data_IF_574617550886
#
_entry.id   IF_574617550886
#
_cell.length_a   1.000
_cell.length_b   1.000
_cell.length_c   1.000
_cell.angle_alpha   90.00
_cell.angle_beta   90.00
_cell.angle_gamma   90.00
#
_symmetry.space_group_name_H-M   'P 1'
#
loop_
_entity.id
_entity.type
_entity.pdbx_description
1 polymer ?
#
# COMPACT_ATOMS: atom_id res chain seq x y z
N UNK A 1 44.55 -14.05 -18.31
CA UNK A 1 43.87 -14.93 -17.85
C UNK A 1 42.63 -13.92 -17.60
N UNK A 2 42.15 -13.33 -18.07
CA UNK A 2 40.97 -12.32 -17.48
C UNK A 2 39.55 -12.73 -18.27
N UNK A 3 39.32 -13.69 -18.52
CA UNK A 3 38.08 -14.23 -19.59
C UNK A 3 36.91 -15.13 -18.33
N UNK A 4 37.38 -15.51 -17.47
CA UNK A 4 36.33 -16.29 -16.19
C UNK A 4 35.83 -15.54 -15.71
N UNK A 5 35.58 -14.71 -15.47
CA UNK A 5 34.93 -13.61 -14.64
C UNK A 5 33.56 -13.42 -15.09
N UNK A 6 33.16 -12.94 -16.17
CA UNK A 6 32.00 -12.81 -17.37
C UNK A 6 30.99 -13.55 -17.66
N UNK A 7 31.81 -15.45 -17.94
CA UNK A 7 30.86 -16.32 -18.15
C UNK A 7 29.64 -16.59 -17.00
N UNK A 8 30.17 -16.50 -15.84
CA UNK A 8 29.47 -16.92 -14.42
C UNK A 8 28.45 -15.66 -13.91
N UNK A 9 28.68 -14.08 -14.43
CA UNK A 9 27.75 -13.10 -14.19
C UNK A 9 26.60 -13.33 -15.30
N UNK A 10 26.91 -13.79 -16.59
CA UNK A 10 26.58 -13.87 -17.81
C UNK A 10 24.87 -15.34 -17.34
N UNK A 11 25.93 -15.95 -17.18
CA UNK A 11 24.84 -17.20 -16.71
C UNK A 11 23.23 -17.08 -15.67
N UNK A 12 24.31 -16.03 -14.92
CA UNK A 12 22.81 -15.75 -13.54
C UNK A 12 22.08 -14.66 -14.24
N UNK A 13 22.38 -13.37 -15.09
CA UNK A 13 21.62 -13.07 -15.67
C UNK A 13 20.68 -13.71 -16.54
N UNK A 14 21.03 -14.74 -17.30
CA UNK A 14 20.04 -15.60 -18.25
C UNK A 14 19.31 -16.27 -17.53
N UNK A 15 19.75 -16.95 -16.10
CA UNK A 15 18.63 -17.68 -15.10
C UNK A 15 17.91 -16.25 -14.59
N UNK A 16 18.25 -15.38 -14.37
CA UNK A 16 17.49 -14.26 -13.80
C UNK A 16 16.01 -14.23 -14.54
N UNK A 17 16.84 -13.57 -16.14
CA UNK A 17 15.72 -13.31 -16.88
C UNK A 17 14.57 -14.98 -17.84
N UNK A 18 15.30 -16.06 -17.49
CA UNK A 18 14.68 -16.95 -17.63
C UNK A 18 12.96 -17.45 -16.65
N UNK A 19 14.00 -16.75 -15.51
CA UNK A 19 12.87 -17.25 -14.09
C UNK A 19 11.56 -16.22 -14.30
N UNK A 20 11.69 -14.53 -14.56
CA UNK A 20 11.60 -13.52 -14.52
C UNK A 20 10.28 -13.76 -15.92
N UNK A 21 10.69 -14.37 -17.12
CA UNK A 21 9.65 -14.68 -18.37
C UNK A 21 8.67 -15.81 -17.51
N UNK A 22 9.62 -16.95 -17.30
CA UNK A 22 8.42 -17.53 -16.71
C UNK A 22 7.13 -17.84 -15.83
N UNK A 23 7.62 -17.03 -14.86
CA UNK A 23 6.68 -16.16 -13.66
C UNK A 23 5.39 -15.15 -14.57
N UNK A 24 5.99 -14.21 -15.45
CA UNK A 24 5.26 -13.42 -16.42
C UNK A 24 4.28 -14.29 -17.28
N UNK A 25 4.76 -15.19 -17.90
CA UNK A 25 4.41 -15.75 -18.73
C UNK A 25 3.22 -16.65 -18.57
N UNK A 26 3.50 -17.46 -17.04
CA UNK A 26 2.90 -18.03 -16.33
C UNK A 26 1.29 -17.64 -15.78
N UNK A 27 1.82 -16.70 -15.50
CA UNK A 27 0.29 -15.40 -14.88
C UNK A 27 -0.85 -14.79 -15.44
N UNK A 28 -0.29 -15.03 -16.96
CA UNK A 28 -0.64 -13.97 -18.45
C UNK A 28 -1.21 -15.59 -18.65
N UNK A 29 -0.78 -16.54 -18.95
CA UNK A 29 -1.22 -17.89 -19.61
C UNK A 29 -2.40 -18.07 -18.90
N UNK A 30 -2.39 -18.40 -17.23
CA UNK A 30 -3.66 -18.38 -16.49
C UNK A 30 -4.68 -17.64 -16.39
N UNK A 31 -4.47 -16.26 -16.66
CA UNK A 31 -5.27 -15.39 -17.05
C UNK A 31 -6.28 -15.83 -18.34
N UNK A 32 -5.98 -16.77 -19.48
CA UNK A 32 -6.32 -16.93 -20.62
C UNK A 32 -7.04 -18.20 -20.38
N UNK A 33 -6.83 -18.76 -19.17
CA UNK A 33 -7.22 -20.25 -19.19
C UNK A 33 -8.91 -20.58 -19.00
N UNK A 34 -9.71 -21.41 -19.50
CA UNK A 34 -11.38 -21.66 -19.12
C UNK A 34 -11.25 -22.38 -18.36
N UNK A 35 -11.02 -22.23 -16.71
CA UNK A 35 -11.28 -23.07 -15.69
C UNK A 35 -12.21 -22.60 -14.69
N UNK A 36 -12.51 -23.07 -13.80
CA UNK A 36 -13.34 -22.65 -12.45
C UNK A 36 -12.89 -21.02 -11.86
N UNK A 37 -13.69 -20.27 -11.81
CA UNK A 37 -13.02 -19.07 -11.03
C UNK A 37 -12.43 -19.25 -10.32
N UNK A 38 -12.60 -19.46 -8.84
CA UNK A 38 -12.31 -19.76 -7.83
C UNK A 38 -10.59 -21.34 -7.91
N UNK A 39 -9.81 -21.57 -8.75
CA UNK A 39 -9.31 -22.32 -8.95
C UNK A 39 -8.21 -21.57 -9.61
N UNK A 40 -8.31 -20.54 -10.65
CA UNK A 40 -7.86 -19.56 -11.90
C UNK A 40 -7.28 -18.55 -10.59
N UNK A 41 -8.07 -18.30 -9.50
CA UNK A 41 -7.79 -16.93 -8.48
C UNK A 41 -6.66 -17.51 -7.45
N UNK A 42 -6.73 -18.52 -6.74
CA UNK A 42 -5.52 -19.46 -6.00
C UNK A 42 -4.50 -19.77 -6.94
N UNK A 43 -4.60 -19.80 -8.41
CA UNK A 43 -3.15 -20.07 -9.12
C UNK A 43 -2.57 -19.05 -9.30
N UNK A 44 -3.05 -17.85 -10.00
CA UNK A 44 -2.83 -16.13 -9.81
C UNK A 44 -2.30 -15.70 -8.86
N UNK A 45 -2.53 -16.36 -7.73
CA UNK A 45 -2.43 -15.96 -5.49
C UNK A 45 -0.85 -16.22 -5.92
N UNK A 46 -0.75 -17.77 -6.10
CA UNK A 46 0.60 -19.05 -5.81
C UNK A 46 1.35 -18.65 -6.96
N UNK A 47 1.00 -17.93 -7.92
CA UNK A 47 1.76 -17.31 -9.17
C UNK A 47 2.54 -15.88 -8.92
N UNK A 48 2.06 -15.33 -8.00
CA UNK A 48 2.18 -13.48 -7.89
C UNK A 48 3.24 -13.78 -7.00
N UNK A 49 2.83 -14.95 -5.58
CA UNK A 49 3.86 -15.19 -4.86
C UNK A 49 5.59 -15.72 -5.00
N UNK A 50 5.04 -16.58 -5.90
CA UNK A 50 6.40 -17.30 -6.47
C UNK A 50 7.08 -16.07 -7.28
N UNK A 51 6.75 -15.54 -7.78
CA UNK A 51 7.10 -14.47 -8.63
C UNK A 51 7.74 -12.98 -7.53
N UNK A 52 7.02 -12.50 -6.86
CA UNK A 52 7.84 -11.55 -5.48
C UNK A 52 8.85 -13.01 -4.88
N UNK A 53 8.73 -13.96 -4.25
CA UNK A 53 9.89 -14.64 -3.79
C UNK A 53 11.13 -14.81 -4.68
N UNK A 54 10.99 -14.88 -5.93
CA UNK A 54 12.21 -14.80 -6.85
C UNK A 54 12.80 -13.62 -7.16
N UNK A 55 11.85 -12.43 -6.86
CA UNK A 55 12.36 -11.06 -6.85
C UNK A 55 13.30 -10.71 -5.61
N UNK A 56 12.89 -11.23 -4.43
CA UNK A 56 13.64 -11.33 -3.07
C UNK A 56 14.50 -12.22 -2.98
N UNK A 57 14.54 -13.38 -3.87
CA UNK A 57 15.68 -14.34 -3.44
C UNK A 57 16.95 -13.53 -4.60
N UNK A 58 16.88 -13.04 -5.84
CA UNK A 58 17.98 -12.34 -6.40
C UNK A 58 18.22 -11.21 -6.17
N UNK A 59 17.32 -10.20 -5.54
CA UNK A 59 17.76 -9.26 -4.42
C UNK A 59 18.29 -9.48 -3.60
N UNK A 60 18.09 -10.53 -2.82
CA UNK A 60 19.10 -11.42 -1.73
C UNK A 60 20.49 -11.75 -2.13
N UNK A 61 20.64 -12.50 -2.94
CA UNK A 61 21.81 -12.65 -4.04
C UNK A 61 22.66 -11.22 -4.26
N UNK A 62 21.98 -10.34 -5.02
CA UNK A 62 22.55 -8.91 -5.13
C UNK A 62 23.12 -8.84 -3.96
N UNK A 63 22.43 -8.50 -2.93
CA UNK A 63 23.12 -7.82 -1.25
C UNK A 63 24.19 -8.93 -0.73
N UNK A 64 23.90 -10.19 -1.50
CA UNK A 64 25.14 -11.31 -0.43
C UNK A 64 26.55 -10.72 -1.30
N UNK A 65 26.38 -10.36 -2.77
CA UNK A 65 27.77 -10.50 -3.18
C UNK A 65 28.01 -9.01 -3.07
N UNK A 66 27.12 -8.23 -2.50
CA UNK A 66 27.82 -6.85 -2.58
C UNK A 66 28.27 -6.68 -1.10
N UNK A 67 27.53 -7.31 0.39
CA UNK A 67 27.44 -6.83 1.43
C UNK A 67 27.92 -7.62 2.12
N UNK A 68 27.63 -8.61 2.09
CA UNK A 68 28.02 -10.14 2.85
C UNK A 68 29.50 -10.91 2.45
N UNK A 69 29.80 -10.90 1.16
CA UNK A 69 30.98 -11.62 0.80
C UNK A 69 32.10 -10.88 1.18
N UNK A 70 32.22 -9.69 0.67
CA UNK A 70 33.61 -8.93 1.55
C UNK A 70 33.46 -8.84 2.67
N UNK A 71 32.42 -9.24 3.63
CA UNK A 71 32.45 -9.03 5.69
C UNK A 71 32.68 -10.59 5.42
N UNK A 72 32.30 -11.76 5.60
CA UNK A 72 32.92 -12.96 5.30
C UNK A 72 34.34 -13.58 5.31
N UNK A 73 35.03 -12.68 4.15
CA UNK A 73 36.66 -12.98 3.88
C UNK A 73 36.76 -12.40 5.00
N UNK A 74 36.69 -11.52 5.22
CA UNK A 74 37.40 -10.64 6.69
C UNK A 74 37.68 -11.44 7.95
N UNK A 75 38.73 -11.65 8.63
CA UNK A 75 39.41 -12.03 10.19
C UNK A 75 38.71 -11.58 10.86
N UNK A 76 38.53 -10.25 10.86
CA UNK A 76 37.83 -9.63 12.14
C UNK A 76 36.35 -10.02 12.50
N UNK A 77 36.47 -10.95 14.01
CA UNK A 77 35.22 -10.87 14.69
C UNK A 77 33.84 -10.11 14.35
N UNK A 78 33.68 -8.72 14.39
CA UNK A 78 33.26 -7.39 14.63
C UNK A 78 32.46 -8.01 13.28
N UNK A 79 32.92 -8.10 12.05
CA UNK A 79 32.90 -8.27 11.18
C UNK A 79 31.85 -9.74 10.79
N UNK A 80 32.67 -10.87 11.28
CA UNK A 80 31.73 -12.05 11.14
C UNK A 80 30.15 -11.25 11.88
N UNK A 81 30.03 -10.71 13.03
CA UNK A 81 28.94 -10.88 14.00
C UNK A 81 27.65 -9.69 12.92
N UNK A 82 28.67 -8.99 12.26
CA UNK A 82 27.83 -7.99 11.49
C UNK A 82 27.23 -9.25 10.47
N UNK A 83 27.88 -10.05 9.46
CA UNK A 83 27.30 -10.77 8.37
C UNK A 83 26.77 -11.90 8.97
N UNK A 84 26.75 -12.36 10.33
CA UNK A 84 25.79 -13.54 10.58
C UNK A 84 24.51 -12.28 10.69
N UNK A 85 24.34 -11.36 11.54
CA UNK A 85 23.04 -10.22 11.55
C UNK A 85 22.48 -9.84 10.15
N UNK A 86 23.19 -9.78 9.06
CA UNK A 86 23.24 -9.50 7.98
C UNK A 86 22.12 -10.69 7.21
N UNK A 87 22.56 -11.76 7.42
CA UNK A 87 21.88 -13.15 7.31
C UNK A 87 20.86 -13.49 8.10
N UNK A 88 20.43 -13.02 9.17
CA UNK A 88 19.35 -13.02 9.47
C UNK A 88 18.56 -12.06 8.84
N UNK A 89 18.61 -10.73 8.29
CA UNK A 89 17.95 -10.31 8.22
C UNK A 89 17.43 -10.74 6.71
N UNK A 90 18.17 -11.38 5.95
CA UNK A 90 17.64 -11.99 4.24
C UNK A 90 17.07 -13.11 4.55
N UNK A 91 17.22 -13.86 5.57
CA UNK A 91 16.65 -14.48 5.74
C UNK A 91 14.68 -14.56 6.28
N UNK A 92 14.75 -13.48 7.76
CA UNK A 92 13.42 -13.23 7.80
C UNK A 92 12.79 -12.08 6.86
N UNK A 93 13.33 -11.46 6.19
CA UNK A 93 12.79 -10.70 4.74
C UNK A 93 12.60 -11.62 3.93
N UNK A 94 12.72 -12.47 3.42
CA UNK A 94 12.46 -14.24 2.33
C UNK A 94 11.19 -14.33 2.76
N UNK A 95 11.08 -14.72 4.32
CA UNK A 95 9.93 -15.47 4.59
C UNK A 95 8.88 -14.87 5.52
N UNK A 96 9.02 -13.20 5.47
CA UNK A 96 7.85 -12.35 5.73
C UNK A 96 6.49 -12.15 5.52
N UNK A 97 6.30 -12.63 4.12
CA UNK A 97 5.13 -12.76 3.79
C UNK A 97 4.62 -14.28 4.10
N UNK A 98 5.46 -15.29 4.10
CA UNK A 98 4.68 -16.23 4.48
C UNK A 98 4.30 -16.27 6.33
N UNK A 99 5.28 -15.60 7.12
CA UNK A 99 5.37 -15.79 8.28
C UNK A 99 3.85 -14.53 8.76
N UNK A 100 3.92 -13.52 7.95
CA UNK A 100 2.84 -12.65 8.08
C UNK A 100 1.44 -13.85 7.62
N UNK A 101 1.07 -14.08 6.64
CA UNK A 101 0.17 -15.44 6.85
C UNK A 101 -0.05 -16.21 7.77
N UNK A 102 0.62 -17.21 8.41
CA UNK A 102 0.58 -17.74 9.06
C UNK A 102 0.22 -17.19 10.55
N UNK A 103 1.05 -16.17 10.80
CA UNK A 103 1.10 -15.58 12.57
C UNK A 103 -0.31 -14.45 12.28
N UNK A 104 -0.89 -14.29 11.55
CA UNK A 104 -2.13 -13.50 11.57
C UNK A 104 -2.57 -13.48 12.53
N UNK A 105 -3.54 -12.69 13.42
CA UNK A 105 -4.49 -12.84 14.06
C UNK A 105 -5.09 -11.39 15.21
N UNK A 106 -5.36 -11.55 16.62
CA UNK A 106 -6.14 -10.61 16.97
C UNK A 106 -4.94 -9.33 17.20
N UNK A 107 -3.78 -9.17 17.28
CA UNK A 107 -2.54 -8.62 17.61
C UNK A 107 -1.45 -9.47 16.51
N UNK A 108 -0.45 -8.51 16.35
CA UNK A 108 0.57 -8.93 15.59
C UNK A 108 1.65 -9.87 16.14
N UNK A 109 1.84 -10.99 15.60
CA UNK A 109 3.22 -11.81 16.31
C UNK A 109 4.34 -11.46 16.06
N UNK A 110 4.95 -11.34 17.27
CA UNK A 110 6.32 -10.75 17.23
C UNK A 110 7.36 -11.30 16.20
N UNK A 111 7.06 -12.35 15.80
CA UNK A 111 8.27 -13.34 14.28
C UNK A 111 7.61 -12.23 13.40
N UNK A 112 6.17 -12.02 13.43
CA UNK A 112 5.75 -11.59 12.07
C UNK A 112 5.82 -9.69 11.94
N UNK A 113 6.13 -8.95 12.65
CA UNK A 113 6.53 -8.30 13.01
C UNK A 113 7.96 -7.40 12.91
N UNK A 114 8.72 -8.93 13.28
CA UNK A 114 10.20 -8.52 13.69
C UNK A 114 10.86 -8.61 11.45
N UNK A 115 10.08 -9.84 11.35
CA UNK A 115 10.23 -10.06 9.99
C UNK A 115 9.88 -9.42 8.61
N UNK A 116 8.75 -8.52 8.84
CA UNK A 116 8.50 -7.29 8.21
C UNK A 116 9.38 -6.14 8.17
N UNK A 117 9.93 -5.93 9.51
CA UNK A 117 11.07 -4.79 9.97
C UNK A 117 12.25 -5.29 8.94
N UNK A 118 12.78 -6.74 8.66
CA UNK A 118 13.63 -7.18 7.92
C UNK A 118 13.49 -6.84 6.84
N UNK A 119 11.78 -7.54 6.07
CA UNK A 119 11.67 -6.99 5.02
C UNK A 119 11.92 -5.06 4.98
N UNK A 120 11.75 -4.39 5.40
CA UNK A 120 11.66 -2.75 5.11
C UNK A 120 13.21 -2.77 5.11
N UNK A 121 13.99 -3.01 5.67
CA UNK A 121 15.67 -3.24 6.23
C UNK A 121 15.87 -3.32 5.13
N UNK A 122 15.70 -4.97 4.31
CA UNK A 122 16.13 -5.27 3.01
C UNK A 122 15.70 -4.35 1.91
N UNK A 123 14.78 -3.99 1.79
CA UNK A 123 14.56 -2.76 1.09
C UNK A 123 15.37 -1.39 1.18
N UNK A 124 15.81 -0.77 2.15
CA UNK A 124 17.08 0.46 2.47
C UNK A 124 18.59 -0.12 2.25
N UNK A 125 18.53 -1.57 2.47
CA UNK A 125 19.76 -1.80 2.39
C UNK A 125 20.45 -2.17 0.96
N UNK A 126 19.24 -2.52 -0.13
CA UNK A 126 19.04 -2.73 -1.50
C UNK A 126 19.35 -1.09 -2.39
N UNK A 127 18.28 -0.66 -1.73
CA UNK A 127 18.37 1.02 -2.33
C UNK A 127 19.64 1.48 -2.25
N UNK A 128 20.36 1.63 -0.84
CA UNK A 128 21.66 2.18 -0.63
C UNK A 128 22.38 1.88 -1.04
N UNK A 129 22.46 0.46 -1.62
CA UNK A 129 23.99 -0.39 -2.00
C UNK A 129 23.46 -0.69 -3.27
N UNK A 130 22.44 0.33 -4.16
CA UNK A 130 22.18 0.28 -5.81
C UNK A 130 22.88 1.83 -5.87
N UNK A 131 22.07 3.05 -5.02
CA UNK A 131 22.82 3.96 -5.04
C UNK A 131 24.22 4.74 -5.52
N UNK A 132 24.74 3.70 -4.56
CA UNK A 132 26.32 3.29 -4.29
C UNK A 132 26.73 3.05 -5.19
N UNK A 133 26.23 1.67 -5.80
CA UNK A 133 26.66 1.21 -7.22
C UNK A 133 26.52 2.42 -8.17
N UNK A 134 25.74 2.81 -8.38
CA UNK A 134 25.43 3.50 -9.46
C UNK A 134 26.05 4.98 -9.33
N UNK A 135 25.90 5.26 -8.28
CA UNK A 135 27.34 6.69 -8.27
C UNK A 135 28.80 6.25 -8.49
N UNK A 136 29.00 5.28 -8.08
CA UNK A 136 30.51 4.51 -8.51
C UNK A 136 30.59 4.44 -9.93
N UNK A 137 29.35 3.93 -10.54
CA UNK A 137 29.47 4.01 -12.03
C UNK A 137 29.63 5.20 -12.73
N UNK A 138 29.02 6.25 -11.93
CA UNK A 138 28.70 7.51 -12.80
C UNK A 138 30.00 8.12 -12.86
N UNK A 139 30.83 8.35 -11.73
CA UNK A 139 32.15 8.85 -11.70
C UNK A 139 33.22 7.74 -12.31
N UNK A 140 33.15 6.39 -12.55
CA UNK A 140 33.67 5.87 -12.97
C UNK A 140 33.44 5.78 -14.89
N UNK A 141 32.62 6.91 -15.82
CA UNK A 141 32.32 7.17 -16.43
C UNK A 141 32.69 8.32 -16.99
N UNK A 142 32.79 9.37 -16.09
CA UNK A 142 33.52 11.02 -15.77
C UNK A 142 34.90 10.95 -16.02
N UNK A 143 35.26 10.02 -14.64
CA UNK A 143 36.90 9.62 -14.82
C UNK A 143 37.26 9.33 -15.91
N UNK A 144 37.67 9.31 -17.22
CA UNK A 144 38.29 8.52 -18.24
C UNK A 144 39.94 8.58 -18.07
N UNK A 145 40.31 8.73 -17.17
CA UNK A 145 41.85 9.31 -16.62
C UNK A 145 41.94 8.16 -15.37
N UNK A 146 42.90 6.77 -16.08
CA UNK A 146 43.30 5.94 -15.66
C UNK A 146 43.76 6.11 -13.83
N UNK A 147 43.25 5.07 -13.45
CA UNK A 147 43.25 4.84 -11.75
C UNK A 147 42.07 4.14 -11.27
N UNK A 148 42.46 2.35 -11.35
CA UNK A 148 41.25 1.83 -10.72
C UNK A 148 40.88 2.28 -9.31
N UNK A 149 40.09 3.23 -8.21
CA UNK A 149 39.69 3.50 -7.29
C UNK A 149 39.51 1.94 -6.43
N UNK A 150 39.34 1.18 -7.39
CA UNK A 150 38.54 -0.57 -6.64
C UNK A 150 39.67 -0.80 -6.31
N UNK A 151 40.76 -0.59 -5.46
CA UNK A 151 41.46 -2.12 -4.93
C UNK A 151 42.54 -1.36 -3.43
N UNK A 152 41.76 -0.88 -2.63
CA UNK A 152 42.45 -1.41 -1.54
C UNK A 152 41.12 -1.85 -0.23
N UNK A 153 41.10 -2.94 0.09
CA UNK A 153 39.94 -3.89 0.42
C UNK A 153 39.30 -2.95 2.24
N UNK A 154 40.06 -2.25 2.83
CA UNK A 154 39.87 -1.18 3.34
C UNK A 154 38.86 -0.13 3.09
N UNK A 155 38.88 0.21 1.74
CA UNK A 155 38.24 1.59 1.66
C UNK A 155 36.58 0.51 1.05
N UNK A 156 36.50 -0.62 1.15
CA UNK A 156 35.83 -1.17 0.72
C UNK A 156 34.91 -2.21 1.76
N UNK A 157 35.12 -1.90 2.78
CA UNK A 157 34.98 -2.15 3.83
C UNK A 157 34.27 -0.77 4.45
N UNK A 158 35.00 -0.01 4.81
CA UNK A 158 34.37 1.17 4.98
C UNK A 158 33.04 1.69 4.79
N UNK A 159 33.04 1.41 2.95
CA UNK A 159 31.92 1.99 2.79
C UNK A 159 30.83 0.82 2.77
N UNK A 160 30.99 -0.38 2.85
CA UNK A 160 29.73 -1.64 3.44
C UNK A 160 29.81 -1.16 4.52
N UNK A 161 30.25 -0.75 5.64
CA UNK A 161 29.48 -0.55 7.04
C UNK A 161 29.19 0.62 6.95
N UNK A 162 29.31 1.52 6.06
CA UNK A 162 28.87 2.95 5.81
C UNK A 162 27.40 2.79 5.53
N UNK A 163 26.85 2.04 4.30
CA UNK A 163 25.99 1.59 3.62
C UNK A 163 24.74 0.97 4.65
N UNK A 164 25.33 -0.26 5.82
CA UNK A 164 24.48 -0.53 6.70
C UNK A 164 24.10 0.14 7.90
N UNK A 165 24.71 0.79 8.37
CA UNK A 165 24.55 2.18 9.09
C UNK A 165 23.54 3.54 8.33
N UNK A 166 23.69 3.65 7.37
CA UNK A 166 22.79 4.67 6.74
C UNK A 166 21.82 3.96 6.46
N UNK A 167 21.62 2.68 6.00
CA UNK A 167 20.09 2.03 6.54
C UNK A 167 19.50 1.56 7.44
N UNK A 168 20.09 1.39 8.62
CA UNK A 168 19.70 1.27 10.03
C UNK A 168 19.29 2.49 10.17
N UNK A 169 19.78 3.60 10.02
CA UNK A 169 19.75 4.96 10.42
C UNK A 169 18.47 5.22 9.67
N UNK A 170 17.71 5.05 8.61
CA UNK A 170 16.64 5.08 7.95
C UNK A 170 15.72 4.02 8.49
N UNK A 171 16.00 3.09 8.71
CA UNK A 171 14.98 1.94 9.07
C UNK A 171 14.75 2.75 10.14
N UNK A 172 15.44 3.26 11.64
CA UNK A 172 15.38 3.69 12.52
C UNK A 172 14.12 4.62 12.28
N UNK A 173 14.38 5.56 11.86
CA UNK A 173 13.54 6.87 11.69
C UNK A 173 12.21 6.37 10.78
N UNK A 174 12.32 5.55 9.55
CA UNK A 174 10.68 5.06 9.10
C UNK A 174 10.41 4.50 10.28
N UNK A 175 10.58 3.19 11.27
CA UNK A 175 9.87 2.39 12.12
C UNK A 175 9.54 3.70 12.97
N UNK A 176 9.99 4.34 13.53
CA UNK A 176 9.55 5.18 14.01
C UNK A 176 8.07 6.17 13.89
N UNK A 177 8.53 6.59 12.62
CA UNK A 177 7.17 7.45 11.78
C UNK A 177 6.44 6.66 11.25
N UNK A 178 6.70 5.08 11.00
CA UNK A 178 5.34 3.81 10.88
C UNK A 178 4.59 4.49 12.54
N UNK A 179 5.05 3.48 13.17
CA UNK A 179 4.07 3.35 14.59
C UNK A 179 3.93 4.69 15.36
N UNK A 180 3.77 6.19 15.05
CA UNK A 180 3.40 6.99 15.30
C UNK A 180 1.97 7.19 14.93
N UNK A 181 1.08 7.80 15.89
CA UNK A 181 -0.47 7.70 15.76
C UNK A 181 -0.29 8.65 14.67
N UNK A 182 -1.38 8.48 13.37
CA UNK A 182 -2.04 9.08 12.54
C UNK A 182 -2.35 10.35 12.43
N UNK A 183 -1.63 11.54 11.54
CA UNK A 183 -1.69 12.80 11.87
C UNK A 183 -3.27 13.23 11.68
N UNK A 184 -4.48 13.91 12.32
CA UNK A 184 -5.42 14.59 11.48
C UNK A 184 -5.17 15.58 10.50
N UNK A 185 -5.31 15.52 9.77
CA UNK A 185 -5.14 16.58 8.58
C UNK A 185 -6.58 16.93 8.18
N UNK A 186 -6.84 18.12 8.47
CA UNK A 186 -8.27 18.92 7.76
C UNK A 186 -7.95 19.40 6.41
N UNK A 187 -8.95 19.42 5.54
CA UNK A 187 -8.88 19.92 4.28
C UNK A 187 -10.64 20.26 4.10
N UNK A 188 -10.37 21.70 3.43
CA UNK A 188 -11.49 22.26 2.82
C UNK A 188 -12.25 22.08 1.09
N UNK A 189 -13.24 21.45 1.03
CA UNK A 189 -13.41 21.82 -0.30
C UNK A 189 -14.84 22.03 -0.79
N UNK A 190 -14.44 23.18 -1.50
CA UNK A 190 -15.76 23.54 -2.58
C UNK A 190 -16.49 23.39 -3.37
N UNK A 191 -17.86 22.79 -2.82
CA UNK A 191 -18.69 21.64 -4.11
C UNK A 191 -20.19 22.56 -4.47
N UNK A 192 -19.89 22.24 -5.71
CA UNK A 192 -20.36 22.81 -6.67
C UNK A 192 -22.38 22.88 -6.36
N UNK A 193 -23.26 23.36 -6.40
CA UNK A 193 -24.27 23.15 -6.07
C UNK A 193 -24.58 22.46 -4.35
N UNK A 194 -23.58 22.58 -3.61
CA UNK A 194 -24.10 22.22 -1.95
C UNK A 194 -24.83 23.24 -1.56
N UNK A 195 -26.24 22.49 -0.70
CA UNK A 195 -27.22 22.83 -0.20
C UNK A 195 -26.50 23.76 1.06
N UNK A 196 -27.04 25.18 1.02
CA UNK A 196 -26.74 25.62 2.53
C UNK A 196 -26.89 25.32 3.45
N UNK A 197 -27.57 24.16 3.61
CA UNK A 197 -27.74 23.53 5.00
C UNK A 197 -26.91 22.11 5.63
N UNK A 198 -26.10 21.84 4.39
CA UNK A 198 -24.80 21.14 4.28
C UNK A 198 -23.36 21.63 4.14
N UNK A 199 -23.66 23.04 4.40
CA UNK A 199 -21.87 23.77 4.38
C UNK A 199 -21.84 23.66 5.48
N UNK A 200 -20.36 23.25 6.39
CA UNK A 200 -19.66 22.11 6.93
C UNK A 200 -20.24 20.84 6.97
N UNK A 201 -20.16 20.02 5.96
CA UNK A 201 -20.21 18.78 6.26
C UNK A 201 -19.58 17.73 6.71
N UNK A 202 -19.27 17.27 7.51
CA UNK A 202 -17.93 16.74 7.70
C UNK A 202 -17.52 15.06 6.89
N UNK A 203 -16.81 14.73 7.04
CA UNK A 203 -16.30 13.47 6.58
C UNK A 203 -14.76 12.95 6.82
N UNK A 204 -14.76 11.94 7.50
CA UNK A 204 -13.66 11.43 7.90
C UNK A 204 -13.42 9.97 6.93
N UNK A 205 -12.27 10.60 6.54
CA UNK A 205 -11.61 9.19 5.47
C UNK A 205 -10.73 8.09 6.06
N UNK A 206 -10.63 7.13 6.07
CA UNK A 206 -9.82 6.17 7.00
C UNK A 206 -8.91 5.22 5.90
N UNK A 207 -8.73 5.26 4.46
CA UNK A 207 -8.01 4.12 3.94
C UNK A 207 -6.23 3.88 4.50
N UNK A 208 -6.74 2.14 3.82
CA UNK A 208 -5.41 1.52 4.21
C UNK A 208 -5.33 1.61 5.50
N UNK A 209 -5.93 0.69 6.33
CA UNK A 209 -5.84 0.19 7.51
C UNK A 209 -5.66 -0.74 8.03
N UNK A 210 -5.23 -1.87 6.96
CA UNK A 210 -4.33 -2.96 6.78
C UNK A 210 -4.62 -3.77 8.03
N UNK A 211 -5.37 -4.64 8.52
CA UNK A 211 -5.68 -5.04 9.87
C UNK A 211 -5.40 -6.88 9.18
N UNK A 212 -3.83 -6.78 10.53
CA UNK A 212 -3.77 -8.12 9.81
C UNK A 212 -2.19 -8.31 10.55
N UNK A 213 -1.53 -9.02 9.32
CA UNK A 213 -0.05 -9.34 10.44
C UNK A 213 1.04 -8.32 10.95
N UNK A 214 1.05 -7.36 10.66
CA UNK A 214 1.43 -6.31 11.15
C UNK A 214 0.58 -4.71 11.91
N UNK A 215 -0.58 -5.12 11.37
CA UNK A 215 -1.66 -4.08 12.79
C UNK A 215 -2.67 -4.70 13.29
N UNK A 216 -3.35 -4.73 14.76
CA UNK A 216 -3.93 -5.77 15.01
C UNK A 216 -4.88 -4.38 15.75
N UNK A 217 -5.67 -5.36 16.98
CA UNK A 217 -7.08 -4.58 17.39
C UNK A 217 -6.48 -3.34 18.29
N UNK A 218 -4.93 -3.13 19.00
CA UNK A 218 -5.08 -2.20 19.97
C UNK A 218 -4.65 -0.73 19.05
N UNK A 219 -4.27 -0.97 18.13
CA UNK A 219 -3.77 -0.14 16.48
C UNK A 219 -5.09 1.00 16.06
N UNK A 220 -6.04 -0.23 16.00
CA UNK A 220 -7.20 -0.21 15.38
C UNK A 220 -8.03 0.49 16.22
N UNK A 221 -8.06 0.35 17.47
CA UNK A 221 -8.48 0.90 18.30
C UNK A 221 -8.54 2.30 18.67
N UNK A 222 -6.84 2.63 18.40
CA UNK A 222 -6.48 3.99 18.53
C UNK A 222 -7.12 4.90 17.81
N UNK A 223 -6.93 4.66 16.14
CA UNK A 223 -7.82 5.01 15.02
C UNK A 223 -9.15 5.08 15.04
N UNK A 224 -9.61 4.12 15.76
CA UNK A 224 -11.41 4.42 16.09
C UNK A 224 -11.94 5.60 16.98
N UNK A 225 -11.17 5.46 18.09
CA UNK A 225 -11.00 6.81 18.89
C UNK A 225 -10.97 8.07 18.15
N UNK A 226 -9.59 8.25 17.54
CA UNK A 226 -9.55 9.44 16.89
C UNK A 226 -10.08 9.53 15.79
N UNK A 227 -11.26 8.97 15.35
CA UNK A 227 -12.20 9.27 13.93
C UNK A 227 -13.27 10.13 15.09
N UNK A 228 -13.74 8.78 16.24
CA UNK A 228 -14.64 9.63 16.59
C UNK A 228 -14.60 10.50 17.92
N UNK A 229 -13.39 11.46 18.01
CA UNK A 229 -13.45 12.61 18.81
C UNK A 229 -13.47 13.75 17.63
N UNK A 230 -13.74 13.54 16.30
CA UNK A 230 -13.70 14.65 15.10
C UNK A 230 -15.39 14.49 15.07
N UNK A 231 -16.14 13.69 15.57
CA UNK A 231 -17.88 13.68 15.26
C UNK A 231 -18.16 14.22 13.72
N UNK A 232 -17.88 13.15 12.83
CA UNK A 232 -18.21 13.59 11.26
C UNK A 232 -19.55 13.26 11.18
N UNK A 233 -19.97 13.71 10.12
CA UNK A 233 -21.06 13.61 9.73
C UNK A 233 -21.40 12.34 8.91
N UNK A 234 -20.30 11.93 8.15
CA UNK A 234 -20.24 9.91 7.54
C UNK A 234 -18.38 9.43 7.92
N UNK A 235 -18.31 8.32 8.51
CA UNK A 235 -16.96 7.77 8.00
C UNK A 235 -16.80 7.11 6.94
N UNK A 236 -15.93 7.24 5.85
CA UNK A 236 -15.29 6.89 4.79
C UNK A 236 -14.31 5.74 4.77
N UNK A 237 -14.26 4.47 4.55
CA UNK A 237 -13.56 3.75 4.86
C UNK A 237 -13.17 3.09 2.87
N UNK A 238 -11.87 3.50 2.57
CA UNK A 238 -11.78 3.40 0.76
C UNK A 238 -10.82 2.67 0.54
N UNK A 239 -10.77 0.94 1.22
CA UNK A 239 -10.12 0.06 0.86
C UNK A 239 -9.38 -0.35 1.41
N UNK A 240 -8.79 -1.85 1.53
CA UNK A 240 -7.38 -2.41 2.16
C UNK A 240 -7.55 -2.08 3.67
N UNK A 241 -8.88 -2.53 3.62
CA UNK A 241 -8.93 -2.27 5.93
C UNK A 241 -8.04 -3.75 5.86
N UNK A 242 -8.28 -4.88 5.89
CA UNK A 242 -7.85 -6.19 6.07
C UNK A 242 -6.53 -6.82 5.12
N UNK A 243 -5.84 -7.63 5.47
CA UNK A 243 -4.32 -8.64 4.97
C UNK A 243 -4.91 -10.09 5.14
N UNK A 244 -5.73 -10.38 5.78
CA UNK A 244 -6.20 -11.63 6.50
C UNK A 244 -7.38 -11.83 6.13
N UNK A 245 -8.22 -13.18 6.38
CA UNK A 245 -9.60 -13.55 6.35
C UNK A 245 -10.21 -13.34 7.62
N UNK A 246 -11.49 -13.56 7.21
CA UNK A 246 -12.45 -13.07 8.46
C UNK A 246 -12.16 -14.32 9.61
N UNK A 247 -12.31 -15.56 8.99
CA UNK A 247 -11.84 -16.71 10.00
C UNK A 247 -10.54 -16.47 11.10
N UNK A 248 -9.38 -15.87 10.39
CA UNK A 248 -8.19 -15.72 11.33
C UNK A 248 -8.08 -13.82 11.95
N UNK A 249 -8.88 -13.05 11.44
CA UNK A 249 -8.54 -11.92 12.43
C UNK A 249 -9.98 -10.74 12.90
N UNK A 250 -11.35 -11.82 12.34
CA UNK A 250 -12.36 -11.00 13.01
C UNK A 250 -12.51 -10.62 14.36
N UNK A 251 -11.64 -11.12 15.64
CA UNK A 251 -11.37 -10.14 16.43
C UNK A 251 -10.85 -8.44 16.63
N UNK A 252 -9.63 -8.91 15.44
CA UNK A 252 -9.10 -7.42 15.56
C UNK A 252 -9.73 -6.28 14.64
N UNK A 253 -10.98 -6.52 14.23
CA UNK A 253 -11.85 -5.40 13.36
C UNK A 253 -13.02 -5.61 14.49
N UNK A 254 -13.23 -6.39 14.99
CA UNK A 254 -13.80 -5.40 16.27
C UNK A 254 -14.19 -3.98 16.74
N UNK A 255 -13.11 -3.24 16.94
CA UNK A 255 -13.39 -2.37 17.06
C UNK A 255 -14.38 -1.12 16.34
N UNK A 256 -14.29 -1.87 15.21
CA UNK A 256 -15.20 -0.94 13.89
C UNK A 256 -16.62 -0.85 14.52
N UNK A 257 -17.18 -1.40 15.44
CA UNK A 257 -18.70 -1.44 16.03
C UNK A 257 -18.25 -0.62 16.65
N UNK A 258 -17.56 0.06 17.15
CA UNK A 258 -17.50 1.62 17.75
C UNK A 258 -17.45 2.80 17.12
N UNK A 259 -17.18 2.96 15.38
CA UNK A 259 -17.15 3.77 14.64
C UNK A 259 -18.79 4.47 15.09
N UNK A 260 -18.77 5.77 14.72
CA UNK A 260 -20.12 6.85 15.24
C UNK A 260 -19.89 7.60 14.01
N UNK A 261 -20.61 8.22 13.44
CA UNK A 261 -21.20 9.02 12.20
C UNK A 261 -22.65 9.33 12.07
N UNK A 262 -22.92 10.90 12.18
CA UNK A 262 -24.47 11.01 12.15
C UNK A 262 -25.40 10.49 10.44
N UNK A 263 -24.46 9.89 9.81
CA UNK A 263 -25.41 9.32 8.44
C UNK A 263 -24.81 8.14 8.26
N UNK A 264 -23.73 7.62 9.19
CA UNK A 264 -23.41 5.99 8.76
C UNK A 264 -21.89 6.21 8.41
N UNK A 265 -21.45 4.33 8.47
CA UNK A 265 -20.29 4.41 8.15
C UNK A 265 -20.30 3.79 7.00
N UNK A 266 -18.89 3.99 5.65
CA UNK A 266 -19.14 3.63 4.38
C UNK A 266 -17.84 2.71 4.29
N UNK A 267 -18.33 1.88 3.32
CA UNK A 267 -17.16 1.10 3.04
C UNK A 267 -17.04 0.50 1.35
N UNK A 268 -15.82 1.04 0.51
CA UNK A 268 -15.55 0.08 -0.65
C UNK A 268 -14.25 -0.65 -0.34
N UNK A 269 -14.68 -1.98 -1.23
CA UNK A 269 -12.93 -2.58 -1.53
C UNK A 269 -12.07 -1.60 -2.15
N UNK A 270 -11.19 -2.39 -1.50
CA UNK A 270 -9.54 -2.54 -2.35
C UNK A 270 -8.69 -3.36 -2.84
N UNK A 271 -7.99 -3.47 -3.32
CA UNK A 271 -7.36 -4.81 -3.75
C UNK A 271 -6.86 -5.72 -2.53
N UNK A 272 -6.75 -5.31 -1.49
CA UNK A 272 -6.47 -6.64 -0.33
C UNK A 272 -7.35 -7.40 -0.03
N UNK A 273 -9.01 -6.73 -0.25
CA UNK A 273 -9.76 -7.50 0.09
C UNK A 273 -10.03 -8.93 -0.84
N UNK A 274 -9.60 -8.87 -2.10
CA UNK A 274 -9.60 -9.87 -2.75
C UNK A 274 -8.36 -10.90 -2.72
N UNK A 275 -6.89 -10.41 -2.58
CA UNK A 275 -5.96 -10.70 -1.89
C UNK A 275 -5.90 -11.60 -0.47
N UNK A 276 -7.23 -11.53 0.18
CA UNK A 276 -7.61 -12.39 1.00
C UNK A 276 -8.30 -13.49 0.80
N UNK A 277 -9.18 -13.58 -0.47
CA UNK A 277 -9.51 -14.84 -1.45
C UNK A 277 -10.93 -14.99 -0.29
N UNK A 278 -11.30 -14.01 0.19
CA UNK A 278 -13.06 -14.11 1.37
C UNK A 278 -13.46 -12.31 1.12
N UNK A 279 -13.29 -12.04 0.30
CA UNK A 279 -14.44 -10.67 -0.01
C UNK A 279 -15.46 -10.72 0.16
N UNK A 280 -16.76 -11.68 -0.25
CA UNK A 280 -17.90 -11.70 0.07
C UNK A 280 -17.94 -11.78 1.92
N UNK A 281 -16.97 -12.86 2.91
CA UNK A 281 -17.21 -13.02 3.84
C UNK A 281 -16.78 -11.43 4.73
N UNK A 282 -15.81 -10.32 4.07
CA UNK A 282 -15.65 -9.37 4.70
C UNK A 282 -16.85 -8.47 4.70
N UNK A 283 -16.84 -8.33 3.11
CA UNK A 283 -18.29 -7.49 2.68
C UNK A 283 -19.53 -7.76 4.06
N UNK A 284 -19.74 -8.87 4.25
CA UNK A 284 -21.08 -9.60 5.19
C UNK A 284 -20.45 -8.95 6.91
N UNK A 285 -19.16 -9.30 7.00
CA UNK A 285 -18.69 -9.15 8.56
C UNK A 285 -18.85 -7.68 8.54
N UNK A 286 -18.40 -6.76 7.64
CA UNK A 286 -18.58 -5.39 7.90
C UNK A 286 -20.01 -4.95 7.90
N UNK A 287 -20.82 -5.31 7.27
CA UNK A 287 -22.22 -5.11 7.53
C UNK A 287 -22.75 -5.66 8.90
N UNK A 288 -22.06 -6.54 9.66
CA UNK A 288 -22.61 -6.85 10.70
C UNK A 288 -21.96 -5.98 12.12
N UNK A 289 -20.52 -5.66 11.70
CA UNK A 289 -20.27 -4.98 12.26
C UNK A 289 -20.78 -2.99 12.19
N UNK A 290 -21.79 -3.00 11.19
CA UNK A 290 -22.38 -1.33 10.91
C UNK A 290 -21.91 -0.38 10.14
N UNK A 291 -21.28 -1.66 9.32
CA UNK A 291 -20.13 -0.83 8.36
C UNK A 291 -20.71 -1.02 6.81
N UNK A 292 -21.39 0.06 6.39
CA UNK A 292 -22.61 -0.23 5.01
C UNK A 292 -21.49 -0.50 3.50
N UNK A 293 -20.99 -1.46 2.69
CA UNK A 293 -20.29 -1.44 2.01
C UNK A 293 -21.16 -1.21 0.50
N UNK A 294 -20.69 -0.24 0.07
CA UNK A 294 -20.84 0.22 -1.65
C UNK A 294 -20.65 -0.14 -2.05
N UNK A 295 -21.17 -1.88 -2.24
CA UNK A 295 -21.02 -2.46 -3.99
C UNK A 295 -21.06 -2.09 -5.33
N UNK A 296 -20.48 -1.13 -5.91
CA UNK A 296 -20.27 -0.09 -7.49
C UNK A 296 -22.36 0.26 -7.10
N UNK A 297 -22.73 1.13 -5.86
CA UNK A 297 -23.47 1.42 -5.35
C UNK A 297 -23.75 2.67 -4.88
N UNK A 298 -24.83 3.11 -4.27
CA UNK A 298 -24.78 4.87 -3.88
C UNK A 298 -25.90 5.08 -3.09
N UNK A 299 -25.90 5.70 -2.10
CA UNK A 299 -26.66 6.10 -1.05
C UNK A 299 -27.03 7.72 -1.17
N UNK A 300 -28.50 8.14 -1.07
CA UNK A 300 -28.84 9.68 -0.55
C UNK A 300 -29.08 10.08 0.58
N UNK A 301 -27.99 10.79 1.11
CA UNK A 301 -28.28 11.39 2.90
C UNK A 301 -28.93 12.50 2.70
N UNK A 302 -29.81 12.63 3.13
CA UNK A 302 -30.59 13.88 3.23
C UNK A 302 -30.84 14.65 4.68
N UNK A 303 -30.65 15.75 5.11
CA UNK A 303 -30.66 16.87 5.85
C UNK A 303 -31.88 16.34 6.70
N UNK A 304 -31.84 15.74 8.03
CA UNK A 304 -33.12 15.20 8.49
C UNK A 304 -34.44 16.48 8.68
N UNK A 305 -34.23 18.04 8.33
CA UNK A 305 -34.89 18.83 8.88
C UNK A 305 -35.35 19.06 7.53
N UNK A 306 -34.50 19.00 6.35
CA UNK A 306 -34.60 19.96 4.92
C UNK A 306 -34.75 19.10 4.16
N UNK A 307 -35.22 18.14 3.87
CA UNK A 307 -35.52 17.50 2.43
C UNK A 307 -34.90 17.83 0.97
N UNK A 308 -35.09 18.69 0.88
CA UNK A 308 -34.13 19.46 -0.01
C UNK A 308 -32.65 19.40 -0.12
N UNK A 309 -32.05 19.49 0.82
CA UNK A 309 -30.67 19.30 1.13
C UNK A 309 -30.13 18.00 1.14
N UNK A 310 -29.53 17.82 0.11
CA UNK A 310 -29.19 15.97 -0.23
C UNK A 310 -27.74 16.26 -0.80
N UNK A 311 -26.97 15.47 -0.76
CA UNK A 311 -25.87 14.77 -1.11
C UNK A 311 -25.31 13.06 -1.24
N UNK A 312 -24.77 12.48 -2.43
CA UNK A 312 -24.70 11.44 -2.94
C UNK A 312 -23.31 11.15 -2.61
N UNK A 313 -23.43 9.66 -1.48
CA UNK A 313 -22.60 8.98 -1.33
C UNK A 313 -22.20 7.92 -2.12
N UNK A 314 -21.56 7.77 -3.56
CA UNK A 314 -21.85 6.69 -4.22
C UNK A 314 -20.23 5.77 -4.08
N UNK A 315 -19.95 4.42 -4.12
CA UNK A 315 -18.79 3.62 -4.23
C UNK A 315 -18.74 2.44 -5.06
N UNK A 316 -17.56 2.39 -5.09
CA UNK A 316 -17.11 1.17 -6.70
C UNK A 316 -16.06 0.63 -5.74
N UNK A 317 -16.58 -0.79 -6.80
CA UNK A 317 -15.51 -1.65 -6.03
C UNK A 317 -13.94 -1.47 -6.42
N UNK A 318 -12.87 -2.44 -6.27
CA UNK A 318 -11.52 -2.46 -6.91
C UNK A 318 -11.55 -2.76 -8.09
N UNK A 319 -11.04 -2.22 -8.95
CA UNK A 319 -10.73 -3.32 -10.49
C UNK A 319 -9.95 -4.26 -10.47
N UNK A 320 -9.44 -4.75 -9.36
CA UNK A 320 -8.68 -5.96 -9.06
C UNK A 320 -9.99 -6.94 -9.10
N UNK A 321 -10.71 -7.00 -8.31
CA UNK A 321 -12.49 -7.77 -8.57
C UNK A 321 -12.39 -8.76 -9.97
N UNK A 322 -12.45 -7.49 -11.18
CA UNK A 322 -12.98 -7.54 -12.11
C UNK A 322 -11.49 -8.65 -12.98
N UNK A 323 -10.51 -7.97 -12.59
CA UNK A 323 -8.69 -8.67 -12.93
C UNK A 323 -8.73 -10.17 -12.31
N UNK A 324 -9.07 -10.41 -10.89
CA UNK A 324 -9.07 -12.22 -10.51
C UNK A 324 -10.57 -12.77 -10.61
N UNK A 325 -11.63 -12.01 -11.45
CA UNK A 325 -12.85 -12.79 -12.01
C UNK A 325 -13.51 -13.23 -11.02
N UNK A 326 -13.77 -12.07 -9.61
CA UNK A 326 -14.34 -12.62 -8.35
C UNK A 326 -15.81 -12.01 -8.35
N UNK A 327 -16.66 -13.22 -8.79
CA UNK A 327 -18.02 -13.13 -8.97
C UNK A 327 -18.76 -11.63 -9.98
N UNK A 328 -19.58 -11.03 -9.15
CA UNK A 328 -19.92 -9.67 -9.95
C UNK A 328 -19.00 -8.62 -9.37
N UNK A 329 -17.96 -8.64 -8.91
CA UNK A 329 -16.89 -7.51 -8.38
C UNK A 329 -16.07 -7.45 -9.56
N UNK A 330 -15.49 -6.02 -8.95
CA UNK A 330 -15.07 -4.93 -10.29
C UNK A 330 -15.13 -3.97 -10.46
N UNK A 331 -14.69 -2.95 -10.77
CA UNK A 331 -15.31 -1.66 -10.62
C UNK A 331 -15.96 -0.84 -11.84
N UNK A 332 -17.19 -1.07 -11.11
CA UNK A 332 -18.63 -0.53 -12.00
C UNK A 332 -19.09 0.96 -11.89
N UNK A 333 -18.17 1.99 -12.39
CA UNK A 333 -19.27 3.57 -12.14
C UNK A 333 -20.24 3.61 -12.83
N UNK A 334 -20.76 3.03 -13.89
CA UNK A 334 -22.17 3.23 -14.53
C UNK A 334 -23.45 2.76 -13.81
N UNK A 335 -22.82 1.33 -12.49
CA UNK A 335 -24.13 0.76 -12.16
C UNK A 335 -23.94 1.96 -10.58
N UNK A 336 -22.74 2.43 -10.11
CA UNK A 336 -22.80 2.90 -8.77
C UNK A 336 -23.17 4.07 -9.35
N UNK A 337 -23.14 5.05 -10.47
CA UNK A 337 -23.99 6.51 -10.38
C UNK A 337 -25.07 6.30 -10.97
N UNK A 338 -25.81 5.26 -11.63
CA UNK A 338 -26.80 4.67 -12.32
C UNK A 338 -27.89 5.61 -11.41
N UNK A 339 -28.85 6.36 -11.97
CA UNK A 339 -29.93 7.82 -11.19
C UNK A 339 -29.49 8.60 -10.44
N UNK A 340 -28.02 8.69 -10.43
CA UNK A 340 -27.83 9.75 -9.65
C UNK A 340 -28.16 11.46 -10.17
N UNK A 341 -28.74 12.01 -9.66
CA UNK A 341 -29.21 13.49 -10.14
C UNK A 341 -27.63 14.06 -10.25
N UNK A 342 -27.76 14.94 -11.82
CA UNK A 342 -26.11 15.63 -11.76
C UNK A 342 -26.38 17.04 -10.84
N UNK A 343 -27.35 17.29 -10.31
CA UNK A 343 -27.82 19.07 -9.95
C UNK A 343 -27.08 18.77 -8.93
N UNK A 344 -27.30 17.05 -7.78
CA UNK A 344 -26.99 16.67 -6.54
C UNK A 344 -25.72 16.76 -6.62
N UNK A 345 -24.89 17.15 -4.90
CA UNK A 345 -23.47 17.04 -5.61
C UNK A 345 -23.47 15.75 -5.23
N UNK A 346 -22.24 15.03 -5.44
CA UNK A 346 -21.96 13.74 -5.68
C UNK A 346 -20.30 13.34 -5.11
N UNK A 347 -20.33 12.60 -4.48
CA UNK A 347 -18.65 12.47 -3.74
C UNK A 347 -19.02 10.72 -3.66
N UNK A 348 -17.53 10.34 -4.16
CA UNK A 348 -17.31 8.96 -4.85
C UNK A 348 -16.31 8.43 -4.04
N UNK A 349 -16.57 7.03 -3.48
CA UNK A 349 -15.15 6.66 -2.58
C UNK A 349 -15.31 5.14 -3.58
N UNK A 350 -13.33 5.61 -3.91
CA UNK A 350 -12.66 4.60 -4.81
C UNK A 350 -11.37 4.28 -4.45
N UNK A 351 -11.39 2.81 -4.03
CA UNK A 351 -9.81 2.98 -4.06
C UNK A 351 -8.70 3.34 -4.21
N UNK A 352 -8.46 3.25 -5.86
CA UNK A 352 -7.62 3.40 -6.85
C UNK A 352 -7.74 5.32 -7.50
N UNK A 353 -6.53 5.66 -7.27
CA UNK A 353 -6.49 7.30 -8.24
C UNK A 353 -6.49 6.87 -9.49
N UNK A 354 -6.50 6.00 -10.40
CA UNK A 354 -6.33 5.68 -11.92
C UNK A 354 -8.22 5.30 -11.92
N UNK A 355 -9.23 4.99 -11.11
CA UNK A 355 -10.61 5.02 -10.88
C UNK A 355 -10.78 6.22 -10.56
N UNK A 356 -10.55 7.02 -10.12
CA UNK A 356 -10.24 8.66 -9.50
C UNK A 356 -10.36 9.08 -10.83
N UNK A 357 -9.67 9.41 -11.63
CA UNK A 357 -9.56 9.88 -12.79
C UNK A 357 -10.45 9.80 -13.97
N UNK A 358 -10.76 8.34 -13.58
CA UNK A 358 -11.99 8.13 -14.86
C UNK A 358 -13.32 8.45 -14.21
N UNK A 359 -13.58 8.27 -13.50
CA UNK A 359 -14.75 8.75 -12.52
C UNK A 359 -15.37 10.39 -12.95
N UNK A 360 -13.64 11.14 -12.57
CA UNK A 360 -13.59 12.99 -12.65
C UNK A 360 -13.78 13.11 -14.32
N UNK A 361 -13.08 12.07 -15.41
CA UNK A 361 -13.14 12.52 -16.68
C UNK A 361 -14.35 12.15 -17.19
N UNK A 362 -14.93 11.34 -17.02
CA UNK A 362 -15.92 10.36 -17.76
C UNK A 362 -17.56 10.67 -16.86
N UNK A 363 -17.81 10.88 -15.68
CA UNK A 363 -18.86 11.12 -15.03
C UNK A 363 -18.78 12.31 -14.33
N UNK A 364 -20.47 12.46 -13.64
CA UNK A 364 -20.69 13.85 -12.66
C UNK A 364 -20.35 13.76 -11.24
N UNK A 365 -19.34 14.28 -11.01
CA UNK A 365 -18.84 13.86 -9.53
C UNK A 365 -18.37 14.96 -9.63
N UNK A 366 -18.41 15.26 -8.09
CA UNK A 366 -17.40 16.76 -7.46
C UNK A 366 -16.55 16.40 -6.75
N UNK A 367 -15.95 15.31 -5.75
CA UNK A 367 -15.17 14.74 -4.84
C UNK A 367 -15.32 13.30 -5.10
N UNK A 368 -13.87 12.99 -5.16
CA UNK A 368 -13.88 11.67 -5.09
C UNK A 368 -12.60 11.49 -3.94
N UNK A 369 -12.54 10.64 -3.30
CA UNK A 369 -11.47 10.23 -2.00
C UNK A 369 -10.96 8.84 -2.02
N UNK A 370 -9.78 8.53 -2.12
CA UNK A 370 -9.12 7.87 -2.62
C UNK A 370 -7.77 7.14 -1.81
N UNK A 371 -7.13 5.84 -1.66
CA UNK A 371 -6.15 5.38 -1.00
C UNK A 371 -5.31 5.18 -1.67
N UNK A 372 -4.66 3.52 -1.69
CA UNK A 372 -3.55 2.78 -2.01
C UNK A 372 -2.35 3.06 -2.26
N UNK A 373 -2.30 4.45 -2.55
CA UNK A 373 -0.70 4.56 -3.02
C UNK A 373 0.43 4.86 -1.23
N UNK A 374 -0.20 4.71 -0.25
CA UNK A 374 0.42 5.15 0.73
C UNK A 374 1.26 6.25 1.01
N UNK A 375 1.61 7.27 0.21
CA UNK A 375 2.27 8.39 -0.31
C UNK A 375 3.70 7.55 -0.37
N UNK A 376 3.55 6.46 -1.09
CA UNK A 376 4.73 5.90 -0.88
C UNK A 376 5.19 5.38 -0.18
N UNK A 377 5.12 5.07 0.78
CA UNK A 377 5.34 4.26 2.52
C UNK A 377 6.73 4.35 2.71
N UNK A 378 7.70 3.78 2.23
CA UNK A 378 9.01 3.67 1.93
C UNK A 378 9.84 3.58 0.67
N UNK A 379 10.69 4.31 0.49
CA UNK A 379 11.64 5.21 -0.29
C UNK A 379 12.29 3.54 -1.21
N UNK A 380 12.66 2.95 -2.35
CA UNK A 380 12.36 3.60 -3.24
C UNK A 380 10.65 3.76 -4.10
N UNK A 381 9.65 3.09 -2.85
CA UNK A 381 7.90 3.04 -3.41
C UNK A 381 7.67 4.08 -3.94
N UNK A 382 8.09 5.40 -3.18
CA UNK A 382 7.68 6.49 -4.33
C UNK A 382 7.52 6.64 -5.49
N UNK A 383 8.64 6.25 -6.29
CA UNK A 383 9.09 6.67 -7.41
C UNK A 383 8.01 5.51 -8.47
N UNK A 384 7.94 4.39 -7.88
CA UNK A 384 7.03 3.59 -8.10
C UNK A 384 5.53 3.82 -8.39
N UNK A 385 4.91 4.94 -7.56
CA UNK A 385 3.39 5.28 -7.28
C UNK A 385 3.98 6.81 -8.73
N UNK A 386 4.76 7.43 -8.19
CA UNK A 386 4.62 8.78 -9.25
C UNK A 386 5.04 8.61 -10.50
N UNK A 387 5.24 7.56 -11.39
CA UNK A 387 5.25 7.06 -12.49
C UNK A 387 4.43 6.42 -12.79
N UNK A 388 2.92 5.77 -11.89
CA UNK A 388 2.23 4.95 -12.53
C UNK A 388 1.01 5.76 -12.28
N UNK A 389 0.33 6.54 -11.35
CA UNK A 389 -0.60 7.06 -10.75
C UNK A 389 -0.82 8.23 -11.26
N UNK A 390 -1.92 8.47 -11.74
CA UNK A 390 -2.38 9.92 -12.25
C UNK A 390 -2.39 11.01 -11.15
N UNK A 391 -2.68 10.65 -9.69
CA UNK A 391 -2.71 11.13 -8.47
C UNK A 391 -1.78 10.40 -7.39
N UNK A 392 -0.68 11.29 -6.91
CA UNK A 392 0.11 10.80 -5.90
C UNK A 392 -0.27 10.60 -4.83
N UNK A 393 -0.47 11.98 -3.51
CA UNK A 393 -0.89 11.82 -2.45
C UNK A 393 -1.49 13.71 -2.65
N UNK A 394 -2.30 13.81 -1.61
CA UNK A 394 -2.69 15.01 -1.61
C UNK A 394 -4.18 15.79 -2.32
N UNK A 395 -4.75 16.75 -2.32
CA UNK A 395 -5.42 17.38 -2.80
C UNK A 395 -5.24 17.37 -4.43
N UNK A 396 -5.91 17.31 -5.19
CA UNK A 396 -5.85 17.38 -6.35
C UNK A 396 -6.98 18.03 -6.81
N UNK A 397 -7.30 19.66 -7.48
CA UNK A 397 -8.43 20.24 -8.53
C UNK A 397 -8.10 19.31 -9.95
N UNK A 398 -9.45 18.71 -9.80
CA UNK A 398 -9.30 18.52 -11.91
C UNK A 398 -10.11 19.46 -12.29
N UNK A 399 -11.01 19.19 -14.12
CA UNK A 399 -11.15 19.94 -14.63
C UNK A 399 -12.62 20.42 -14.16
N UNK A 400 -13.01 21.38 -14.30
CA UNK A 400 -14.78 22.21 -14.26
C UNK A 400 -15.18 22.19 -12.78
N UNK A 401 -14.15 22.05 -11.88
CA UNK A 401 -14.48 22.43 -10.83
C UNK A 401 -14.53 21.46 -9.28
N UNK A 402 -14.39 19.96 -9.96
CA UNK A 402 -14.04 18.81 -8.80
C UNK A 402 -12.88 18.95 -8.80
N UNK A 403 -12.85 17.96 -8.00
CA UNK A 403 -11.76 17.34 -6.35
C UNK A 403 -11.31 16.13 -6.20
N UNK A 404 -10.14 15.72 -6.16
CA UNK A 404 -10.24 14.99 -5.61
C UNK A 404 -8.49 14.66 -4.59
N UNK A 405 -8.84 13.48 -3.46
CA UNK A 405 -7.98 13.66 -2.47
C UNK A 405 -7.75 12.17 -2.29
N UNK A 406 -6.37 11.53 -2.39
CA UNK A 406 -5.39 10.63 -2.46
C UNK A 406 -4.96 10.75 -0.98
N UNK A 407 -5.26 9.88 -0.21
CA UNK A 407 -4.70 9.79 1.01
C UNK A 407 -3.34 9.03 1.20
N UNK A 408 -2.44 9.16 1.99
CA UNK A 408 -1.22 8.62 2.33
C UNK A 408 -1.39 7.29 3.23
N UNK A 409 -2.81 7.02 3.40
CA UNK A 409 -3.49 5.61 4.57
C UNK A 409 -3.23 5.89 5.74
N UNK A 410 -4.27 5.33 6.44
CA UNK A 410 -3.79 5.21 8.24
C UNK A 410 -2.72 4.72 9.12
N UNK A 411 -2.65 3.65 8.28
CA UNK A 411 -1.54 2.51 9.18
C UNK A 411 -0.63 2.27 7.57
N UNK A 412 0.16 1.29 7.76
CA UNK A 412 1.06 0.98 6.77
C UNK A 412 0.50 -0.87 6.02
N UNK A 413 1.34 -1.14 5.04
CA UNK A 413 1.09 -2.16 4.46
C UNK A 413 2.42 -2.82 4.61
N UNK A 414 2.43 -4.47 5.59
CA UNK A 414 3.57 -5.27 5.48
C UNK A 414 4.44 -4.50 6.64
N UNK A 415 5.39 -4.04 5.99
CA UNK A 415 6.39 -2.94 6.86
C UNK A 415 5.97 -1.92 7.45
N UNK A 416 6.17 -2.31 8.72
CA UNK A 416 5.72 -1.23 9.82
C UNK A 416 6.61 -0.20 9.83
N UNK A 417 6.97 0.62 8.46
CA UNK A 417 7.80 1.76 8.42
C UNK A 417 7.53 2.52 7.40
N UNK A 418 7.56 3.73 7.45
CA UNK A 418 7.52 5.33 7.04
C UNK A 418 8.68 6.02 6.86
N UNK A 419 8.68 6.27 5.80
CA UNK A 419 10.06 7.51 5.42
C UNK A 419 9.78 8.58 4.30
N UNK A 420 9.90 9.66 4.26
CA UNK A 420 8.99 10.58 3.29
C UNK A 420 7.58 10.14 2.85
N UNK A 421 7.08 9.65 4.27
CA UNK A 421 5.30 9.49 3.78
C UNK A 421 4.98 9.57 5.22
N UNK A 422 3.54 9.95 5.79
CA UNK A 422 3.27 10.10 6.76
C UNK A 422 1.83 9.66 7.04
N UNK A 423 1.50 8.87 8.11
CA UNK A 423 0.10 8.55 8.02
C UNK A 423 -0.83 9.48 8.63
N UNK A 424 -2.12 9.48 8.02
CA UNK A 424 -3.14 10.17 8.13
C UNK A 424 -4.85 10.02 8.27
N UNK A 425 -5.04 10.02 9.13
CA UNK A 425 -6.59 10.81 9.51
C UNK A 425 -7.24 11.52 8.74
N UNK A 426 -8.21 11.73 7.35
CA UNK A 426 -8.36 12.73 7.00
C UNK A 426 -9.11 13.25 7.05
N UNK A 427 -10.01 14.57 7.78
CA UNK A 427 -10.75 15.03 8.21
C UNK A 427 -11.23 15.95 7.01
N UNK A 428 -12.77 15.61 6.50
CA UNK A 428 -13.02 16.53 5.01
C UNK A 428 -13.58 17.27 5.65
N UNK A 429 -14.23 18.85 5.19
CA UNK A 429 -15.35 19.51 5.32
C UNK A 429 -15.33 19.99 4.03
N UNK A 430 -16.69 20.10 3.73
CA UNK A 430 -17.44 20.37 2.15
C UNK A 430 -18.04 21.92 3.02
N UNK A 431 -17.35 23.32 1.78
CA UNK A 431 -17.88 24.28 2.24
C UNK A 431 -18.85 24.86 0.68
N UNK A 432 -19.79 26.17 0.55
CA UNK A 432 -20.41 26.39 -0.52
C UNK A 432 -19.72 26.51 -1.19
N UNK A 433 -19.71 26.63 -3.00
CA UNK A 433 -18.49 27.62 -3.56
C UNK A 433 -19.41 29.31 -3.26
N UNK A 434 -18.18 30.36 -3.41
CA UNK A 434 -18.68 31.26 -3.39
C UNK A 434 -19.11 32.06 -4.76
#
# INVERSE_FOLDING_TARGET
MASGKSSKFDKVLVVVGAVVSINVVSIIGTYFLDIKEKTKYKLILIQSLLATQSLLFFTSRYLWLRLCSPLFNSPSVQNRIIFLLLIVVLILAQGSIMLGTIFSGVEPHWISLLSYICLGLFVLLTTATFLSDFVTWLFGAVNTRSGSLTTKSRYARFHVIGIIIISCVLAMVALHNGLKEPLVKNIKLPVKNLPPELNGFTIVHLPDLHVGPTVGKAMLEKTVRAANQLNPDVIALTGDLVDSTVYQIRQAVKPLLKLKARYGVYFVTGNHEYYTGDVDGWLKELEYLGVTPLHNSHVMLTHPDKPHAKIFLAGVDDVEGGFLRSGDHGSDLTKALKGVDKNIPTILLAHRPKVAKLALDDYSVDVVLAGHTHGGQLFPIHLWHLVREPYFAGLYQHKSGSYVYVSSGVHFWGMPMRLWSEAEITHVTLTTTS
#
